data_IF_621921961080
#
_entry.id   IF_621921961080
#
_cell.length_a   1.000
_cell.length_b   1.000
_cell.length_c   1.000
_cell.angle_alpha   90.00
_cell.angle_beta   90.00
_cell.angle_gamma   90.00
#
_symmetry.space_group_name_H-M   'P 1'
#
loop_
_entity.id
_entity.type
_entity.pdbx_description
1 polymer ?
#
# COMPACT_ATOMS: atom_id res chain seq x y z
N UNK A 1 -1.50 -6.33 42.35
CA UNK A 1 -1.06 -6.04 40.94
C UNK A 1 -0.92 -7.63 39.97
N UNK A 2 -1.93 -7.77 38.54
CA UNK A 2 -1.81 -8.15 37.69
C UNK A 2 -2.93 -8.67 37.48
N UNK A 3 -3.04 -8.20 36.02
CA UNK A 3 -3.99 -8.32 35.02
C UNK A 3 -4.04 -9.79 34.68
N UNK A 4 -5.10 -10.28 33.93
CA UNK A 4 -4.96 -10.93 32.80
C UNK A 4 -4.62 -10.41 31.44
N UNK A 5 -4.07 -11.01 30.58
CA UNK A 5 -3.67 -10.79 29.20
C UNK A 5 -4.86 -10.33 28.13
N UNK A 6 -4.79 -9.06 27.65
CA UNK A 6 -5.79 -9.27 26.47
C UNK A 6 -5.20 -10.02 25.36
N UNK A 7 -5.95 -11.11 24.72
CA UNK A 7 -5.70 -11.81 24.20
C UNK A 7 -5.72 -10.92 22.46
N UNK A 8 -4.52 -11.23 21.41
CA UNK A 8 -4.62 -9.85 20.18
C UNK A 8 -6.54 -10.14 19.84
N UNK A 9 -6.77 -8.86 19.49
CA UNK A 9 -8.08 -8.51 18.48
C UNK A 9 -7.53 -9.72 17.38
N UNK A 10 -8.28 -10.97 16.93
CA UNK A 10 -8.50 -11.47 15.87
C UNK A 10 -9.74 -10.82 15.03
N UNK A 11 -9.43 -9.83 14.34
CA UNK A 11 -10.14 -8.80 13.14
C UNK A 11 -10.77 -9.83 12.92
N UNK A 12 -12.62 -9.95 13.22
CA UNK A 12 -12.89 -10.69 12.99
C UNK A 12 -13.47 -11.18 11.29
N UNK A 13 -13.17 -11.50 10.28
CA UNK A 13 -13.66 -11.82 9.15
C UNK A 13 -15.37 -11.05 8.99
N UNK A 14 -15.72 -10.08 9.24
CA UNK A 14 -17.32 -9.51 9.16
C UNK A 14 -17.42 -9.48 7.81
N UNK A 15 -17.18 -8.91 6.92
CA UNK A 15 -16.98 -8.29 5.56
C UNK A 15 -17.15 -9.94 5.13
N UNK A 16 -18.50 -9.26 4.11
CA UNK A 16 -19.16 -10.62 2.72
C UNK A 16 -18.37 -9.95 1.57
N UNK A 17 -17.98 -10.82 0.80
CA UNK A 17 -17.99 -11.15 -1.10
C UNK A 17 -18.93 -11.65 -1.17
N UNK A 18 -19.53 -11.42 -2.26
CA UNK A 18 -20.58 -12.22 -3.08
C UNK A 18 -20.35 -12.13 -4.26
N UNK A 19 -20.04 -12.64 -5.26
CA UNK A 19 -19.96 -12.93 -6.59
C UNK A 19 -20.76 -13.90 -7.36
N UNK A 20 -21.27 -13.82 -8.74
CA UNK A 20 -21.35 -15.19 -9.51
C UNK A 20 -20.54 -15.33 -10.49
N UNK A 21 -20.51 -16.48 -10.41
CA UNK A 21 -19.29 -17.15 -11.30
C UNK A 21 -20.35 -18.19 -12.29
N UNK A 22 -19.72 -18.85 -13.18
CA UNK A 22 -20.55 -19.83 -14.25
C UNK A 22 -19.80 -21.20 -13.72
N UNK A 23 -20.63 -22.33 -13.91
CA UNK A 23 -20.65 -23.51 -13.76
C UNK A 23 -18.82 -23.97 -13.58
N UNK A 24 -18.66 -23.74 -14.75
CA UNK A 24 -17.02 -23.88 -15.48
C UNK A 24 -16.29 -23.52 -14.60
N UNK A 25 -15.98 -22.55 -13.94
CA UNK A 25 -14.94 -21.69 -13.60
C UNK A 25 -15.11 -21.65 -12.30
N UNK A 26 -16.43 -22.28 -11.65
CA UNK A 26 -16.40 -23.27 -9.93
C UNK A 26 -15.34 -24.39 -10.34
N UNK A 27 -15.70 -24.92 -11.26
CA UNK A 27 -15.19 -26.44 -11.10
C UNK A 27 -13.66 -25.90 -11.02
N UNK A 28 -13.16 -25.44 -12.05
CA UNK A 28 -11.99 -25.18 -12.21
C UNK A 28 -11.36 -24.66 -10.55
N UNK A 29 -11.91 -24.03 -9.81
CA UNK A 29 -11.45 -22.90 -8.72
C UNK A 29 -11.36 -24.16 -7.67
N UNK A 30 -12.38 -25.04 -7.42
CA UNK A 30 -12.33 -26.19 -6.81
C UNK A 30 -11.12 -27.21 -6.98
N UNK A 31 -10.81 -27.63 -8.70
CA UNK A 31 -9.83 -28.42 -8.72
C UNK A 31 -8.55 -27.60 -8.63
N UNK A 32 -8.20 -26.88 -8.93
CA UNK A 32 -7.35 -25.63 -8.36
C UNK A 32 -6.77 -25.61 -6.71
N UNK A 33 -8.03 -25.33 -5.74
CA UNK A 33 -7.61 -24.97 -4.46
C UNK A 33 -7.75 -26.97 -3.74
N UNK A 34 -8.27 -27.62 -4.83
CA UNK A 34 -7.68 -28.94 -3.95
C UNK A 34 -6.48 -29.68 -4.30
N UNK A 35 -6.16 -28.91 -5.49
CA UNK A 35 -4.57 -29.32 -6.18
C UNK A 35 -3.31 -28.77 -4.85
N UNK A 36 -3.92 -27.71 -4.36
CA UNK A 36 -3.05 -26.73 -2.97
C UNK A 36 -3.32 -26.98 -1.69
N UNK A 37 -4.01 -28.37 -1.66
CA UNK A 37 -4.62 -28.70 -0.08
C UNK A 37 -5.49 -27.83 0.67
N UNK A 38 -5.93 -26.73 0.00
CA UNK A 38 -6.80 -25.94 0.78
C UNK A 38 -8.15 -25.51 0.32
N UNK A 39 -9.01 -25.00 1.42
CA UNK A 39 -10.62 -24.95 0.71
C UNK A 39 -10.21 -23.96 -0.27
N UNK A 40 -11.70 -23.95 -1.13
CA UNK A 40 -11.78 -22.68 -1.90
C UNK A 40 -12.19 -21.26 -1.71
N UNK A 41 -12.29 -21.19 -0.45
CA UNK A 41 -12.34 -20.08 0.23
C UNK A 41 -10.86 -19.14 0.47
N UNK A 42 -10.21 -19.77 0.87
CA UNK A 42 -8.95 -19.31 1.25
C UNK A 42 -8.01 -19.33 0.57
N UNK A 43 -8.57 -20.29 -0.62
CA UNK A 43 -7.89 -20.18 -1.87
C UNK A 43 -7.86 -19.03 -3.31
N UNK A 44 -9.28 -18.30 -3.48
CA UNK A 44 -9.55 -17.36 -3.86
C UNK A 44 -9.48 -16.19 -2.90
N UNK A 45 -9.70 -16.25 -1.56
CA UNK A 45 -9.29 -14.96 -1.18
C UNK A 45 -7.38 -14.49 -1.51
N UNK A 46 -6.39 -15.71 -0.98
CA UNK A 46 -5.08 -15.73 -1.09
C UNK A 46 -4.57 -15.15 -2.53
N UNK A 47 -5.54 -15.99 -3.44
CA UNK A 47 -5.08 -15.10 -4.62
C UNK A 47 -5.47 -13.81 -5.44
N UNK A 48 -7.03 -13.50 -4.71
CA UNK A 48 -7.46 -12.24 -4.66
C UNK A 48 -6.36 -11.27 -3.97
N UNK A 49 -6.12 -11.17 -2.86
CA UNK A 49 -4.71 -10.61 -1.87
C UNK A 49 -3.43 -10.08 -2.52
N UNK A 50 -3.44 -11.25 -2.86
CA UNK A 50 -1.84 -11.50 -3.76
C UNK A 50 -1.50 -10.68 -4.83
N UNK A 51 -2.78 -10.74 -5.97
CA UNK A 51 -3.11 -9.46 -7.36
C UNK A 51 -3.32 -8.35 -6.58
N UNK A 52 -4.19 -7.67 -5.52
CA UNK A 52 -4.35 -6.74 -4.69
C UNK A 52 -3.37 -5.85 -4.35
N UNK A 53 -2.22 -7.13 -3.66
CA UNK A 53 -0.89 -6.00 -3.85
C UNK A 53 0.28 -5.79 -4.81
N UNK A 54 0.41 -6.38 -5.45
CA UNK A 54 0.90 -6.17 -6.88
C UNK A 54 0.32 -5.00 -7.26
N UNK A 55 -1.51 -4.84 -7.54
CA UNK A 55 -1.57 -3.81 -8.48
C UNK A 55 -1.68 -2.69 -8.16
N UNK A 56 -1.41 -2.68 -6.37
CA UNK A 56 -1.17 -1.49 -5.08
C UNK A 56 0.31 -1.32 -5.11
N UNK A 57 1.12 -2.15 -5.45
CA UNK A 57 2.57 -2.22 -5.33
C UNK A 57 2.90 -1.60 -6.71
N UNK A 58 2.47 -1.86 -8.20
CA UNK A 58 2.89 -0.74 -8.90
C UNK A 58 2.05 0.50 -9.24
N UNK A 59 1.21 0.89 -8.49
CA UNK A 59 0.90 2.26 -8.05
C UNK A 59 2.23 2.85 -7.26
N UNK A 60 2.89 2.36 -6.37
CA UNK A 60 3.61 2.52 -4.88
C UNK A 60 5.01 2.54 -5.53
N UNK A 61 5.68 1.62 -6.27
CA UNK A 61 7.43 1.41 -6.63
C UNK A 61 7.06 1.95 -8.07
N UNK A 62 8.16 3.43 -8.07
CA UNK A 62 8.46 3.59 -9.39
C UNK A 62 9.96 2.74 -9.61
N UNK A 63 9.83 2.00 -10.74
CA UNK A 63 11.11 1.50 -11.21
C UNK A 63 11.80 2.53 -12.18
N UNK A 64 13.41 2.37 -11.30
CA UNK A 64 13.98 3.14 -12.05
C UNK A 64 15.22 2.51 -12.81
N UNK A 65 15.72 2.45 -13.33
CA UNK A 65 17.12 2.38 -14.35
C UNK A 65 18.15 2.43 -13.58
N UNK A 66 19.21 1.91 -13.69
CA UNK A 66 20.71 2.09 -12.64
C UNK A 66 21.10 3.97 -13.28
N UNK A 67 20.86 3.97 -14.08
CA UNK A 67 20.99 5.73 -14.52
C UNK A 67 20.36 6.50 -14.17
N UNK A 68 19.23 6.11 -13.72
CA UNK A 68 17.87 6.89 -12.93
C UNK A 68 18.55 6.93 -11.61
N UNK A 69 18.72 5.79 -11.04
CA UNK A 69 19.07 5.14 -9.64
C UNK A 69 19.94 6.47 -9.22
N UNK A 70 21.13 6.29 -10.05
CA UNK A 70 22.75 7.10 -9.80
C UNK A 70 22.20 8.41 -9.85
N UNK A 71 21.38 9.02 -11.03
CA UNK A 71 20.84 10.82 -10.80
C UNK A 71 20.37 10.88 -9.78
N UNK A 72 19.20 10.15 -9.15
CA UNK A 72 18.57 10.60 -8.13
C UNK A 72 19.43 10.05 -6.24
N UNK A 73 20.26 9.26 -6.50
CA UNK A 73 21.59 9.13 -5.40
C UNK A 73 22.33 10.72 -6.00
N UNK A 74 23.03 10.68 -6.33
CA UNK A 74 23.49 12.15 -6.85
C UNK A 74 22.86 13.59 -6.40
N UNK A 75 21.58 13.35 -6.71
CA UNK A 75 20.59 14.64 -6.42
C UNK A 75 20.83 14.83 -4.51
N UNK A 76 20.18 13.69 -3.78
CA UNK A 76 20.02 13.12 -2.93
C UNK A 76 21.61 13.97 -1.38
N UNK A 77 22.19 13.10 -2.07
CA UNK A 77 24.03 14.05 -1.88
C UNK A 77 24.01 15.38 -1.64
N UNK A 78 23.82 16.26 -2.96
CA UNK A 78 23.49 17.90 -3.30
C UNK A 78 22.56 18.48 -2.09
N UNK A 79 23.74 19.36 -1.92
CA UNK A 79 22.98 20.73 -0.81
C UNK A 79 21.65 21.26 -1.15
N UNK A 80 20.48 21.34 -0.62
CA UNK A 80 19.79 21.83 -0.65
C UNK A 80 19.53 23.20 -1.33
N UNK A 81 19.38 22.71 -2.80
CA UNK A 81 18.61 24.71 -2.79
C UNK A 81 17.17 25.18 -2.92
N UNK A 82 17.14 26.28 -2.45
CA UNK A 82 15.49 27.20 -2.45
C UNK A 82 15.21 27.20 -3.79
N UNK A 83 14.42 26.26 -4.56
CA UNK A 83 13.83 27.09 -5.83
C UNK A 83 12.46 28.09 -5.40
N UNK A 84 12.92 29.73 -5.75
CA UNK A 84 12.09 30.67 -5.71
C UNK A 84 10.32 30.09 -6.02
N UNK A 85 10.35 29.96 -7.34
CA UNK A 85 9.07 29.55 -7.91
C UNK A 85 7.98 28.04 -7.26
N UNK A 86 8.97 27.51 -6.44
CA UNK A 86 8.27 26.33 -5.99
C UNK A 86 8.00 26.79 -4.47
N UNK A 87 8.80 27.79 -3.77
CA UNK A 87 8.66 28.26 -2.69
C UNK A 87 7.76 29.31 -2.63
N UNK A 88 7.07 29.83 -3.63
CA UNK A 88 6.02 30.72 -4.22
C UNK A 88 5.16 29.58 -4.40
N UNK A 89 4.60 28.52 -5.20
CA UNK A 89 3.70 27.62 -5.06
C UNK A 89 3.21 27.00 -3.58
N UNK A 90 4.14 26.37 -2.81
CA UNK A 90 3.92 25.81 -1.45
C UNK A 90 3.53 27.22 -0.64
N UNK A 91 3.68 28.15 -0.40
CA UNK A 91 3.30 29.56 -0.11
C UNK A 91 1.83 29.58 -0.52
N UNK A 92 1.19 29.44 -1.38
CA UNK A 92 -0.08 29.78 -2.43
C UNK A 92 -0.93 28.51 -1.57
N UNK A 93 -0.26 27.44 -1.81
CA UNK A 93 -1.13 26.38 -1.47
C UNK A 93 -1.56 26.08 -0.12
N UNK A 94 -0.34 26.81 0.79
CA UNK A 94 -0.57 27.00 2.58
C UNK A 94 -1.66 27.76 2.81
N UNK A 95 -1.52 29.25 1.80
CA UNK A 95 -2.54 29.95 2.13
C UNK A 95 -4.40 29.80 1.55
N UNK A 96 -4.55 28.75 0.70
CA UNK A 96 -5.76 27.88 0.44
C UNK A 96 -6.19 26.88 0.66
N UNK A 97 -5.28 26.12 1.07
CA UNK A 97 -5.81 25.03 2.24
C UNK A 97 -5.74 25.37 3.52
N UNK A 98 -5.25 26.21 4.52
CA UNK A 98 -4.86 26.69 5.86
C UNK A 98 -3.81 25.23 6.17
N UNK A 99 -3.02 25.55 7.26
CA UNK A 99 -2.57 24.96 8.00
C UNK A 99 -2.31 23.99 8.52
N UNK A 100 -2.44 22.85 7.77
CA UNK A 100 -3.23 21.51 8.04
C UNK A 100 -1.91 20.45 8.20
N UNK A 101 -0.98 20.72 8.14
CA UNK A 101 -0.26 19.63 7.45
C UNK A 101 1.46 20.27 8.09
N UNK A 102 2.20 21.72 8.83
CA UNK A 102 2.95 21.90 9.23
C UNK A 102 4.24 20.82 10.00
N UNK A 103 4.74 20.16 9.90
CA UNK A 103 5.85 18.76 10.65
C UNK A 103 6.05 20.23 11.45
N UNK A 104 6.05 20.04 12.68
CA UNK A 104 7.14 20.95 13.50
C UNK A 104 8.54 19.96 13.61
N UNK A 105 9.16 19.97 12.47
CA UNK A 105 10.54 19.58 12.23
C UNK A 105 11.05 20.68 13.64
N UNK A 106 11.34 20.24 15.08
CA UNK A 106 12.28 20.83 15.68
C UNK A 106 13.51 20.70 15.56
N UNK A 107 14.52 21.39 15.30
CA UNK A 107 15.82 21.05 15.45
C UNK A 107 16.06 20.55 16.50
N UNK A 108 17.31 20.04 16.35
CA UNK A 108 18.10 19.05 17.47
C UNK A 108 19.35 19.12 17.31
#
# INVERSE_FOLDING_TARGET
MTSPAQSPNTTDRTARLNMRISPEALATLREAAGAQQQDLTSFVLGAALERARDVLMSDRVMRLTPAEMDQIEAALDEEPRVIPELAAAIRKVREQFGDRGAPTLAAR
#
